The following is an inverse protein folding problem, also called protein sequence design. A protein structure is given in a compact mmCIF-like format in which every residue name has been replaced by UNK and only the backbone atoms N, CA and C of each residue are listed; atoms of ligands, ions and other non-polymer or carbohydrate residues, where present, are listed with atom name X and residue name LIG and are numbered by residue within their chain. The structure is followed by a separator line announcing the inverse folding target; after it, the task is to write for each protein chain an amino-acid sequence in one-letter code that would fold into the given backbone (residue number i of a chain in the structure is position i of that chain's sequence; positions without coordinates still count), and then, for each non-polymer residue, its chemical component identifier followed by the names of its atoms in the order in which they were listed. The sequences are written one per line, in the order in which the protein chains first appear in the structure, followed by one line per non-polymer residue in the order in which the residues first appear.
data_IF_983683051468
#
_entry.id   IF_983683051468
#
_cell.length_a   1.000
_cell.length_b   1.000
_cell.length_c   1.000
_cell.angle_alpha   90.00
_cell.angle_beta   90.00
_cell.angle_gamma   90.00
#
_symmetry.space_group_name_H-M   'P 1'
#
loop_
_entity.id
_entity.type
_entity.pdbx_description
1 polymer ?
#
# COMPACT_ATOMS: atom_id res chain seq x y z
N UNK A 1 28.67 -13.61 -39.73
CA UNK A 1 30.22 -13.13 -40.12
C UNK A 1 30.37 -12.46 -41.04
N UNK A 2 30.60 -11.06 -41.33
CA UNK A 2 31.08 -10.25 -41.96
C UNK A 2 32.06 -9.57 -41.53
N UNK A 3 33.40 -9.87 -42.37
CA UNK A 3 34.83 -9.33 -42.73
C UNK A 3 35.23 -8.29 -41.59
N UNK A 4 36.11 -9.05 -41.06
CA UNK A 4 37.86 -8.28 -40.34
C UNK A 4 38.23 -8.12 -42.00
N UNK A 5 38.88 -6.80 -41.43
CA UNK A 5 40.06 -6.17 -42.51
C UNK A 5 39.76 -5.37 -43.56
N UNK A 6 39.68 -4.16 -43.46
CA UNK A 6 40.58 -3.31 -44.13
C UNK A 6 40.60 -1.91 -43.36
N UNK A 7 41.69 -1.63 -42.71
CA UNK A 7 42.58 -0.19 -42.71
C UNK A 7 43.55 -0.32 -42.19
N UNK A 8 44.47 -1.65 -43.03
CA UNK A 8 45.73 -0.80 -43.06
C UNK A 8 46.26 0.58 -43.47
N UNK A 9 46.52 1.68 -42.96
CA UNK A 9 46.35 3.15 -43.41
C UNK A 9 46.11 4.38 -43.29
N UNK A 10 45.23 3.80 -41.99
CA UNK A 10 44.71 5.37 -41.19
C UNK A 10 45.50 5.56 -40.35
N UNK A 11 46.74 6.70 -40.27
CA UNK A 11 47.37 7.02 -39.39
C UNK A 11 47.31 6.60 -38.26
N UNK A 12 48.43 6.52 -36.92
CA UNK A 12 48.25 6.38 -35.35
C UNK A 12 47.54 7.12 -34.96
N UNK A 13 48.04 8.64 -35.31
CA UNK A 13 47.04 9.61 -35.20
C UNK A 13 45.45 9.84 -34.93
N UNK A 14 44.94 9.21 -36.22
CA UNK A 14 43.12 8.60 -35.82
C UNK A 14 42.91 7.69 -34.82
N UNK A 15 43.97 6.27 -34.93
CA UNK A 15 43.17 5.40 -34.02
C UNK A 15 43.16 6.04 -32.27
N UNK A 16 44.71 6.70 -31.93
CA UNK A 16 44.57 7.61 -30.64
C UNK A 16 43.83 8.43 -30.71
N UNK A 17 43.20 9.03 -31.41
CA UNK A 17 42.20 10.15 -31.72
C UNK A 17 40.98 9.27 -30.81
N UNK A 18 40.80 8.25 -31.31
CA UNK A 18 39.77 7.41 -31.56
C UNK A 18 39.52 6.77 -29.97
N UNK A 19 40.30 6.54 -29.53
CA UNK A 19 40.55 5.98 -28.13
C UNK A 19 40.66 7.58 -26.99
N UNK A 20 41.16 8.14 -27.14
CA UNK A 20 41.09 9.45 -26.13
C UNK A 20 39.67 9.81 -26.07
N UNK A 21 38.89 9.82 -27.40
CA UNK A 21 37.53 10.44 -26.93
C UNK A 21 36.84 9.76 -26.46
N UNK A 22 37.07 7.96 -26.50
CA UNK A 22 36.06 7.12 -26.10
C UNK A 22 36.76 6.88 -24.35
N UNK A 23 38.00 7.21 -24.09
CA UNK A 23 38.54 7.79 -23.15
C UNK A 23 37.86 8.55 -22.27
N UNK A 24 37.94 9.84 -22.90
CA UNK A 24 37.26 10.71 -22.49
C UNK A 24 35.79 10.79 -22.14
N UNK A 25 34.69 10.07 -22.65
CA UNK A 25 33.54 9.59 -23.03
C UNK A 25 33.57 8.62 -21.65
N UNK A 26 34.56 7.63 -21.14
CA UNK A 26 33.82 6.93 -20.17
C UNK A 26 34.42 7.85 -19.36
N UNK A 27 34.97 8.42 -18.65
CA UNK A 27 35.75 8.76 -17.65
C UNK A 27 34.63 10.40 -17.10
N UNK A 28 34.05 10.66 -18.18
CA UNK A 28 32.95 11.36 -18.01
C UNK A 28 31.72 11.03 -17.68
N UNK A 29 31.44 9.95 -18.10
CA UNK A 29 30.15 9.15 -17.89
C UNK A 29 30.79 8.70 -16.24
N UNK A 30 31.55 8.35 -15.70
CA UNK A 30 32.22 7.31 -14.51
C UNK A 30 32.48 9.01 -13.36
N UNK A 31 32.36 10.11 -14.09
CA UNK A 31 32.63 11.51 -12.87
C UNK A 31 30.96 12.00 -12.65
N UNK A 32 30.18 11.56 -13.71
CA UNK A 32 28.70 11.96 -13.45
C UNK A 32 28.13 10.92 -12.67
N UNK A 33 28.38 9.73 -13.02
CA UNK A 33 28.05 8.45 -12.16
C UNK A 33 28.68 8.24 -10.57
N UNK A 34 29.57 8.88 -10.54
CA UNK A 34 30.56 8.76 -8.79
C UNK A 34 30.25 10.04 -8.52
N UNK A 35 29.39 10.94 -9.03
CA UNK A 35 29.13 12.79 -8.21
C UNK A 35 28.44 12.05 -7.35
N UNK A 36 28.38 12.37 -5.68
CA UNK A 36 27.66 12.57 -5.17
C UNK A 36 26.03 13.48 -5.18
N UNK A 37 25.85 14.38 -5.98
CA UNK A 37 25.13 15.00 -6.52
C UNK A 37 23.92 14.19 -7.20
N UNK A 38 24.25 13.59 -8.14
CA UNK A 38 23.29 11.98 -8.75
C UNK A 38 22.56 11.59 -7.55
N UNK A 39 23.81 11.05 -6.76
CA UNK A 39 22.88 10.03 -5.21
C UNK A 39 21.68 10.88 -4.67
N UNK A 40 22.06 12.26 -4.52
CA UNK A 40 20.88 13.17 -3.63
C UNK A 40 19.88 13.45 -4.47
N UNK A 41 19.96 13.42 -5.47
CA UNK A 41 18.63 14.37 -6.81
C UNK A 41 17.92 12.71 -7.12
N UNK A 42 18.22 11.67 -7.18
CA UNK A 42 18.20 10.41 -7.66
C UNK A 42 16.71 10.42 -6.80
N UNK A 43 17.15 10.30 -5.28
CA UNK A 43 15.75 10.08 -4.33
C UNK A 43 15.15 10.96 -4.47
N UNK A 44 14.99 12.32 -4.75
CA UNK A 44 14.45 13.40 -4.80
C UNK A 44 13.39 13.46 -6.22
N UNK A 45 13.77 12.84 -7.42
CA UNK A 45 13.50 12.67 -8.41
C UNK A 45 12.32 11.49 -8.55
N UNK A 46 13.10 10.62 -8.08
CA UNK A 46 12.46 9.05 -8.22
C UNK A 46 11.04 9.34 -7.40
N UNK A 47 10.95 9.86 -5.62
CA UNK A 47 10.33 10.50 -4.99
C UNK A 47 9.21 11.36 -5.97
N UNK A 48 9.36 12.59 -6.62
CA UNK A 48 8.70 12.96 -7.09
C UNK A 48 8.21 12.93 -8.71
N UNK A 49 8.99 11.72 -9.44
CA UNK A 49 8.45 11.10 -10.49
C UNK A 49 6.74 9.75 -10.24
N UNK A 50 7.60 8.71 -8.98
CA UNK A 50 6.29 7.92 -8.43
C UNK A 50 5.25 9.21 -8.19
N UNK A 51 5.42 10.23 -7.38
CA UNK A 51 4.47 10.31 -6.56
C UNK A 51 3.29 11.43 -8.18
N UNK A 52 4.17 12.02 -9.04
CA UNK A 52 3.32 12.52 -10.45
C UNK A 52 3.21 11.33 -11.54
N UNK A 53 3.76 10.38 -11.68
CA UNK A 53 3.41 9.17 -12.27
C UNK A 53 2.61 8.06 -12.27
N UNK A 54 2.50 8.27 -10.61
CA UNK A 54 1.65 6.51 -10.05
C UNK A 54 1.11 6.82 -8.73
N UNK A 55 -0.07 6.89 -8.92
CA UNK A 55 -0.69 6.43 -7.80
C UNK A 55 -0.52 5.36 -6.98
N UNK A 56 0.79 5.44 -6.34
CA UNK A 56 1.36 4.44 -6.07
C UNK A 56 1.03 4.27 -4.79
N UNK A 57 -0.14 3.83 -4.15
CA UNK A 57 -0.91 3.48 -3.29
C UNK A 57 -0.19 1.92 -2.51
N UNK A 58 0.67 2.50 -1.63
CA UNK A 58 1.84 1.51 -1.11
C UNK A 58 0.60 0.29 -0.68
N UNK A 59 0.10 -0.47 -1.07
CA UNK A 59 -1.37 -1.45 -0.89
C UNK A 59 -1.11 -2.46 -2.00
N UNK A 60 -0.54 -2.39 -2.41
CA UNK A 60 -0.12 -4.05 -3.29
C UNK A 60 0.99 -5.26 -2.99
N UNK A 61 0.27 -5.25 -1.87
CA UNK A 61 0.62 -6.66 -1.18
C UNK A 61 -0.90 -7.60 -1.67
N UNK A 62 -1.92 -6.62 -2.00
CA UNK A 62 -3.32 -7.19 -1.85
C UNK A 62 -3.34 -8.21 -3.45
N UNK A 63 -2.18 -8.81 -4.03
CA UNK A 63 -2.27 -9.76 -5.04
C UNK A 63 -2.54 -11.13 -4.45
N UNK A 64 -3.23 -11.39 -2.92
CA UNK A 64 -3.49 -12.94 -2.76
C UNK A 64 -5.68 -12.51 -2.24
N UNK A 65 -5.81 -11.00 -2.74
CA UNK A 65 -7.23 -10.97 -2.02
C UNK A 65 -7.98 -10.36 -3.50
N UNK A 66 -8.91 -11.33 -4.44
CA UNK A 66 -10.10 -11.10 -4.89
C UNK A 66 -10.16 -9.59 -5.23
N UNK A 67 -9.99 -8.74 -5.34
CA UNK A 67 -10.52 -7.13 -5.87
C UNK A 67 -11.27 -7.05 -6.95
N UNK A 68 -11.41 -7.87 -7.62
CA UNK A 68 -12.73 -7.80 -8.19
C UNK A 68 -13.91 -7.90 -8.27
N UNK A 69 -14.52 -7.81 -7.02
CA UNK A 69 -16.07 -7.59 -6.55
C UNK A 69 -15.59 -6.86 -5.11
N UNK A 70 -15.21 -5.46 -5.07
CA UNK A 70 -15.36 -4.81 -3.92
C UNK A 70 -14.81 -4.98 -2.44
N UNK A 71 -13.89 -5.84 -2.59
CA UNK A 71 -13.74 -6.48 -1.18
C UNK A 71 -12.01 -5.64 -1.10
N UNK A 72 -11.60 -4.98 0.25
CA UNK A 72 -10.35 -4.22 0.66
C UNK A 72 -9.84 -4.61 1.56
N UNK A 73 -8.53 -4.70 1.81
CA UNK A 73 -8.52 -4.50 3.22
C UNK A 73 -8.04 -2.47 3.71
N UNK A 74 -8.24 -2.47 4.43
CA UNK A 74 -8.30 -1.44 4.79
C UNK A 74 -8.12 -0.90 6.22
N UNK A 75 -7.43 0.15 6.74
CA UNK A 75 -7.18 0.65 7.87
C UNK A 75 -8.11 1.76 8.40
N UNK A 76 -8.39 1.52 9.56
CA UNK A 76 -9.93 2.40 10.02
C UNK A 76 -9.16 2.78 12.16
N UNK A 77 -9.18 4.26 11.67
CA UNK A 77 -8.79 4.67 12.89
C UNK A 77 -10.25 4.92 14.40
N UNK A 78 -10.08 4.17 15.11
CA UNK A 78 -10.97 4.26 16.71
C UNK A 78 -11.13 5.65 16.71
N UNK A 79 -12.41 6.13 16.50
CA UNK A 79 -12.47 7.87 17.21
C UNK A 79 -13.31 7.05 18.84
N UNK A 80 -13.21 8.36 19.74
CA UNK A 80 -13.99 7.66 21.36
C UNK A 80 -15.28 8.06 20.85
N UNK A 81 -16.06 8.28 19.84
CA UNK A 81 -17.13 8.48 19.54
C UNK A 81 -17.97 7.28 18.64
N UNK A 82 -17.44 6.48 17.94
CA UNK A 82 -17.55 5.58 17.24
C UNK A 82 -18.30 4.30 17.99
N UNK A 83 -19.18 3.78 17.62
CA UNK A 83 -20.01 3.16 17.93
C UNK A 83 -19.28 1.38 18.61
N UNK A 84 -17.66 1.06 17.78
CA UNK A 84 -17.25 0.12 18.24
C UNK A 84 -16.23 0.14 18.98
N UNK A 85 -16.49 1.80 20.10
CA UNK A 85 -15.08 2.20 21.05
C UNK A 85 -15.26 1.83 22.08
N UNK A 86 -14.20 1.00 22.82
CA UNK A 86 -14.59 0.35 24.04
C UNK A 86 -15.35 -1.06 24.10
N UNK A 87 -15.61 -1.88 23.01
CA UNK A 87 -16.35 -2.97 23.51
C UNK A 87 -15.22 -4.04 22.98
N UNK A 88 -15.57 -5.09 23.41
CA UNK A 88 -14.93 -6.46 22.67
C UNK A 88 -15.13 -6.82 21.56
N UNK A 89 -14.33 -7.23 21.00
CA UNK A 89 -14.47 -8.02 19.45
C UNK A 89 -15.80 -9.15 18.99
N UNK A 90 -15.80 -9.80 20.62
CA UNK A 90 -16.64 -10.65 20.13
C UNK A 90 -18.11 -10.05 20.16
N UNK A 91 -18.47 -8.78 20.77
CA UNK A 91 -19.86 -7.93 20.99
C UNK A 91 -20.11 -7.44 19.72
N UNK A 92 -19.43 -7.29 18.83
CA UNK A 92 -19.16 -6.19 17.50
C UNK A 92 -20.05 -7.21 16.59
N UNK A 93 -19.72 -8.18 16.31
CA UNK A 93 -20.35 -9.61 15.81
C UNK A 93 -20.06 -8.34 14.09
N UNK A 94 -18.98 -8.31 13.99
CA UNK A 94 -18.36 -7.67 12.52
C UNK A 94 -18.58 -8.70 11.38
N UNK A 95 -17.83 -9.89 11.39
CA UNK A 95 -18.01 -11.15 10.50
C UNK A 95 -19.73 -11.37 9.94
N UNK A 96 -20.83 -10.98 10.57
CA UNK A 96 -22.18 -11.23 10.67
C UNK A 96 -22.54 -9.76 9.27
N UNK A 97 -21.52 -8.76 9.38
CA UNK A 97 -21.38 -7.84 8.25
C UNK A 97 -20.60 -7.81 7.28
N UNK A 98 -20.42 -8.76 7.61
CA UNK A 98 -19.16 -8.91 5.96
C UNK A 98 -18.13 -8.22 6.42
N UNK A 99 -17.47 -8.61 7.41
CA UNK A 99 -16.09 -7.37 7.92
C UNK A 99 -15.22 -8.29 8.72
N UNK A 100 -14.40 -8.64 8.20
CA UNK A 100 -12.93 -9.63 9.27
C UNK A 100 -12.21 -8.22 9.64
N UNK A 101 -12.03 -8.71 11.08
CA UNK A 101 -10.83 -7.84 11.56
C UNK A 101 -9.24 -8.79 11.57
N UNK A 102 -8.60 -8.24 10.71
CA UNK A 102 -7.26 -9.36 10.42
C UNK A 102 -6.14 -8.48 11.63
N UNK A 103 -6.22 -7.59 12.01
CA UNK A 103 -5.24 -6.56 12.75
C UNK A 103 -6.09 -5.52 14.11
N UNK A 104 -5.26 -5.46 15.01
CA UNK A 104 -4.93 -3.83 15.70
C UNK A 104 -3.88 -3.59 16.30
N UNK A 105 -3.82 -2.55 15.77
CA UNK A 105 -2.88 -1.44 16.11
C UNK A 105 -2.74 -0.55 16.85
N UNK A 106 -2.06 -0.61 18.34
CA UNK A 106 -2.61 0.20 19.75
C UNK A 106 -2.17 1.38 19.18
N UNK A 107 -2.77 2.33 20.24
CA UNK A 107 -1.60 4.03 19.89
C UNK A 107 -0.34 3.91 20.50
N UNK A 108 -0.13 2.87 21.41
CA UNK A 108 1.20 2.65 21.75
C UNK A 108 2.38 2.33 20.95
N UNK A 109 1.30 1.94 19.60
CA UNK A 109 2.59 1.28 18.46
C UNK A 109 2.64 -0.22 18.63
N UNK A 110 1.97 -1.13 19.55
CA UNK A 110 2.16 -2.69 19.64
C UNK A 110 1.21 -2.85 18.76
N UNK A 111 1.64 -3.92 17.87
CA UNK A 111 0.83 -4.92 16.91
C UNK A 111 0.01 -6.16 17.08
N UNK A 112 -1.45 -6.58 17.75
CA UNK A 112 -1.61 -7.50 17.26
C UNK A 112 -2.46 -8.10 16.01
N UNK A 113 -1.46 -8.64 15.43
CA UNK A 113 -1.56 -9.38 14.32
C UNK A 113 -2.62 -10.81 14.23
N UNK A 114 -3.57 -11.18 15.31
CA UNK A 114 -4.56 -12.13 15.66
C UNK A 114 -5.42 -12.01 16.77
N UNK A 115 -6.10 -10.78 16.56
CA UNK A 115 -6.61 -10.17 18.00
C UNK A 115 -8.08 -11.33 17.95
N UNK A 116 -7.99 -11.94 19.54
CA UNK A 116 -9.08 -12.59 19.73
C UNK A 116 -10.63 -11.89 19.75
N UNK A 117 -12.14 -12.81 20.43
CA UNK A 117 -13.39 -12.12 20.62
C UNK A 117 -13.14 -11.32 21.75
N UNK A 118 -12.13 -11.92 23.03
CA UNK A 118 -11.93 -10.90 24.41
C UNK A 118 -11.51 -10.10 23.98
N UNK A 119 -10.67 -9.40 22.79
CA UNK A 119 -9.94 -8.01 22.72
C UNK A 119 -10.86 -6.75 22.92
N UNK A 120 -10.50 -5.90 23.25
CA UNK A 120 -11.09 -4.50 23.69
C UNK A 120 -10.83 -3.68 22.71
N UNK A 121 -11.16 -2.94 21.69
CA UNK A 121 -11.28 -2.14 21.05
C UNK A 121 -11.21 -0.41 21.65
N UNK A 122 -9.95 -0.06 21.65
CA UNK A 122 -10.08 0.97 22.21
C UNK A 122 -9.67 2.27 21.05
N UNK A 123 -10.36 3.32 21.90
CA UNK A 123 -10.29 4.38 21.04
C UNK A 123 -8.63 4.60 21.31
N UNK A 124 -8.20 5.56 19.53
CA UNK A 124 -7.05 5.98 19.08
C UNK A 124 -6.58 4.85 18.67
N UNK A 125 -6.76 3.40 18.04
CA UNK A 125 -6.40 2.45 18.13
C UNK A 125 -6.58 2.20 16.65
N UNK A 126 -5.85 1.90 15.84
CA UNK A 126 -6.20 1.35 14.43
C UNK A 126 -6.20 0.10 13.86
N UNK A 127 -7.36 -0.40 13.52
CA UNK A 127 -7.88 -1.75 13.14
C UNK A 127 -7.48 -1.56 11.64
N UNK A 128 -7.31 -3.10 11.42
CA UNK A 128 -6.52 -3.59 9.81
C UNK A 128 -7.77 -4.40 9.61
N UNK A 129 -9.41 -3.86 8.97
CA UNK A 129 -9.96 -4.62 8.51
C UNK A 129 -9.73 -5.41 6.83
N UNK A 130 -10.60 -6.27 7.10
CA UNK A 130 -10.95 -6.93 5.33
C UNK A 130 -13.11 -7.09 5.05
N UNK A 131 -13.25 -6.78 4.07
CA UNK A 131 -14.51 -6.74 4.15
C UNK A 131 -14.92 -5.91 2.56
N UNK A 132 -16.43 -5.85 2.01
CA UNK A 132 -16.36 -4.30 0.94
C UNK A 132 -16.24 -3.31 1.73
N UNK A 133 -16.04 -2.61 0.91
CA UNK A 133 -15.55 -1.19 0.97
C UNK A 133 -16.73 -0.56 1.58
N UNK A 134 -18.00 -0.47 1.33
CA UNK A 134 -19.08 0.37 1.39
C UNK A 134 -19.45 -0.10 3.20
N UNK A 135 -19.51 -1.26 3.28
CA UNK A 135 -19.50 -1.86 4.60
C UNK A 135 -18.78 -1.27 5.65
N UNK A 136 -17.39 -1.05 5.15
CA UNK A 136 -16.14 -0.47 6.02
C UNK A 136 -16.28 0.67 6.27
N UNK A 137 -16.84 1.63 5.23
CA UNK A 137 -17.42 3.40 5.41
C UNK A 137 -18.51 3.42 6.26
N UNK A 138 -19.14 2.41 6.00
CA UNK A 138 -20.62 2.76 7.04
C UNK A 138 -19.67 2.34 7.79
N UNK A 139 -19.26 1.06 8.74
CA UNK A 139 -18.50 1.24 9.88
C UNK A 139 -18.19 2.03 10.64
N UNK A 140 -17.01 3.20 10.12
CA UNK A 140 -16.32 4.39 9.97
C UNK A 140 -17.25 5.19 10.64
N UNK A 141 -18.17 5.68 9.82
CA UNK A 141 -19.28 6.31 9.80
C UNK A 141 -20.05 6.29 11.30
N UNK A 142 -20.07 5.32 11.53
CA UNK A 142 -21.50 4.55 12.61
C UNK A 142 -21.08 5.00 13.84
N UNK A 143 -21.65 6.15 14.61
CA UNK A 143 -21.65 6.41 15.78
C UNK A 143 -22.12 5.41 17.14
N UNK A 144 -21.80 5.57 18.32
CA UNK A 144 -22.56 5.60 19.34
C UNK A 144 -23.57 5.60 19.84
N UNK A 145 -24.28 4.78 20.22
CA UNK A 145 -25.96 4.73 20.63
C UNK A 145 -26.87 3.75 19.96
N UNK A 146 -27.91 4.05 19.82
CA UNK A 146 -29.44 3.95 19.49
C UNK A 146 -29.34 3.86 17.95
N UNK A 147 -28.93 4.99 17.32
CA UNK A 147 -28.69 5.22 15.66
C UNK A 147 -27.89 4.05 15.39
N UNK A 148 -26.31 3.75 16.01
CA UNK A 148 -25.79 3.08 15.72
C UNK A 148 -26.05 1.58 15.74
N UNK A 149 -26.95 0.95 16.85
CA UNK A 149 -27.30 -0.01 16.62
C UNK A 149 -27.93 -0.75 15.75
N UNK A 150 -28.89 0.30 15.70
CA UNK A 150 -29.98 0.19 14.34
C UNK A 150 -28.86 -0.06 13.22
N UNK A 151 -28.27 0.60 12.83
CA UNK A 151 -27.15 0.77 11.47
C UNK A 151 -26.82 -1.07 11.43
N UNK A 152 -25.56 -1.44 12.75
CA UNK A 152 -25.95 -2.78 12.70
C UNK A 152 -26.84 -3.61 12.24
N UNK A 153 -27.71 -3.33 13.22
CA UNK A 153 -28.97 -4.57 12.54
C UNK A 153 -29.11 -4.63 11.20
N UNK A 154 -28.92 -3.43 10.77
CA UNK A 154 -29.43 -3.71 9.05
C UNK A 154 -28.48 -3.59 8.13
N UNK A 155 -27.33 -3.40 8.36
CA UNK A 155 -26.17 -4.48 7.95
C UNK A 155 -25.88 -5.71 8.08
N UNK A 156 -26.58 -6.43 8.94
CA UNK A 156 -26.29 -7.78 9.53
C UNK A 156 -27.51 -8.64 8.60
N UNK A 157 -28.88 -7.42 8.27
CA UNK A 157 -29.92 -8.28 7.68
C UNK A 157 -29.45 -8.38 6.01
N UNK A 158 -28.69 -7.30 5.51
CA UNK A 158 -28.43 -6.99 4.47
C UNK A 158 -27.22 -7.68 3.70
N UNK A 159 -26.42 -8.41 4.35
CA UNK A 159 -25.39 -9.49 4.60
C UNK A 159 -26.38 -10.84 4.67
N UNK A 160 -27.44 -10.90 5.76
CA UNK A 160 -27.75 -12.33 5.31
C UNK A 160 -28.71 -12.32 3.84
N UNK A 161 -29.20 -11.67 3.34
CA UNK A 161 -29.59 -11.73 2.29
C UNK A 161 -28.69 -11.78 0.91
N UNK A 162 -27.22 -11.30 0.96
CA UNK A 162 -26.97 -11.59 -0.05
C UNK A 162 -25.62 -12.94 0.08
N UNK A 163 -26.14 -13.30 1.44
CA UNK A 163 -25.36 -14.56 1.20
C UNK A 163 -26.43 -15.83 0.83
N UNK A 164 -27.53 -15.44 1.11
CA UNK A 164 -28.58 -16.15 0.79
C UNK A 164 -29.02 -16.76 -1.00
N UNK A 165 -28.20 -15.44 -2.11
CA UNK A 165 -28.79 -15.49 -3.07
C UNK A 165 -27.35 -16.08 -3.98
N UNK A 166 -26.36 -16.58 -2.81
CA UNK A 166 -25.37 -17.54 -4.16
C UNK A 166 -25.36 -19.07 -3.64
#
# INVERSE_FOLDING_TARGET
MMSFMSTTGASVTQRTITLALLAAGLLLLWLIFNSRWIERHMNRVIAWTLKKFTDLDVRDYVALLELSNGYAVSEMLVESTDWLAGKCLADLWLSDEGILVLGIRSSAGAFHGSPRGGDIVSASDTLILYGDLENIEELDRRRAGRAGDKEHSHAVEEQGELEETL
#
